data_IF_330104683924
#
_entry.id   IF_330104683924
#
_cell.length_a   1.000
_cell.length_b   1.000
_cell.length_c   1.000
_cell.angle_alpha   90.00
_cell.angle_beta   90.00
_cell.angle_gamma   90.00
#
_symmetry.space_group_name_H-M   'P 1'
#
loop_
_entity.id
_entity.type
_entity.pdbx_description
1 polymer ?
#
# COMPACT_ATOMS: atom_id res chain seq x y z
N UNK A 1 -8.85 13.84 1.57
CA UNK A 1 -10.31 12.89 1.91
C UNK A 1 -11.50 12.54 0.56
N UNK A 2 -11.23 11.45 -0.05
CA UNK A 2 -10.25 10.38 -0.48
C UNK A 2 -9.01 10.85 -1.60
N UNK A 3 -8.16 9.93 -1.44
CA UNK A 3 -7.21 10.26 -2.27
C UNK A 3 -7.71 9.65 -3.34
N UNK A 4 -7.27 9.89 -5.07
CA UNK A 4 -7.67 9.20 -6.09
C UNK A 4 -7.08 7.88 -6.06
N UNK A 5 -6.10 7.37 -5.26
CA UNK A 5 -5.48 6.20 -4.91
C UNK A 5 -6.88 5.42 -4.01
N UNK A 6 -7.35 5.78 -3.13
CA UNK A 6 -8.52 5.17 -2.64
C UNK A 6 -9.37 4.54 -3.40
N UNK A 7 -10.05 5.50 -4.45
CA UNK A 7 -10.91 5.21 -5.72
C UNK A 7 -11.11 4.60 -6.34
N UNK A 8 -9.58 4.64 -6.77
CA UNK A 8 -8.98 3.52 -7.60
C UNK A 8 -9.52 2.01 -7.02
N UNK A 9 -8.93 1.98 -5.88
CA UNK A 9 -8.74 0.87 -5.39
C UNK A 9 -10.11 0.32 -4.94
N UNK A 10 -10.95 1.14 -4.52
CA UNK A 10 -12.23 0.98 -4.01
C UNK A 10 -13.23 0.10 -5.61
N UNK A 11 -12.80 0.67 -6.86
CA UNK A 11 -13.71 -0.16 -7.97
C UNK A 11 -12.95 -1.40 -7.96
N UNK A 12 -11.49 -1.25 -7.85
CA UNK A 12 -11.10 -2.56 -8.14
C UNK A 12 -11.51 -3.73 -7.02
N UNK A 13 -11.48 -3.54 -6.41
CA UNK A 13 -12.22 -4.32 -5.25
C UNK A 13 -13.92 -4.64 -5.33
N UNK A 14 -14.10 -3.47 -6.11
CA UNK A 14 -15.96 -3.98 -6.14
C UNK A 14 -16.11 -4.29 -7.38
N UNK A 15 -15.52 -4.42 -8.31
CA UNK A 15 -15.61 -5.01 -9.79
C UNK A 15 -15.12 -6.44 -9.89
N UNK A 16 -14.62 -6.93 -8.65
CA UNK A 16 -13.86 -8.24 -8.93
C UNK A 16 -14.27 -9.46 -7.68
N UNK A 17 -14.94 -8.72 -6.68
CA UNK A 17 -15.39 -9.42 -5.58
C UNK A 17 -16.65 -8.89 -4.90
N UNK A 18 -17.29 -10.21 -4.63
CA UNK A 18 -18.79 -9.86 -3.88
C UNK A 18 -18.43 -8.93 -2.35
N UNK A 19 -19.63 -8.18 -2.16
CA UNK A 19 -19.56 -7.77 -0.65
C UNK A 19 -18.81 -8.21 0.32
N UNK A 20 -18.99 -9.51 0.84
CA UNK A 20 -18.55 -11.01 1.98
C UNK A 20 -17.23 -11.14 1.63
N UNK A 21 -16.69 -10.94 0.74
CA UNK A 21 -15.32 -11.49 0.72
C UNK A 21 -14.36 -9.90 0.94
N UNK A 22 -14.75 -9.01 1.39
CA UNK A 22 -13.88 -7.86 1.59
C UNK A 22 -14.75 -7.08 2.63
N UNK A 23 -13.63 -6.17 3.45
CA UNK A 23 -14.44 -5.12 4.03
C UNK A 23 -13.87 -3.97 4.41
N UNK A 24 -14.29 -2.73 4.10
CA UNK A 24 -13.54 -1.19 3.70
C UNK A 24 -13.95 -0.36 5.17
N UNK A 25 -12.39 0.31 5.65
CA UNK A 25 -12.86 1.11 6.96
C UNK A 25 -12.66 0.43 7.90
N UNK A 26 -12.62 -0.79 7.99
CA UNK A 26 -12.58 -1.75 9.40
C UNK A 26 -11.04 -1.22 10.56
N UNK A 27 -10.86 -1.34 11.73
CA UNK A 27 -10.23 -1.55 12.51
C UNK A 27 -9.31 -3.36 12.92
N UNK A 28 -8.65 -3.69 11.50
CA UNK A 28 -8.25 -5.41 11.50
C UNK A 28 -7.60 -5.89 12.92
N UNK A 29 -7.12 -5.17 13.65
CA UNK A 29 -6.34 -5.38 14.77
C UNK A 29 -7.11 -5.16 15.92
N UNK A 30 -7.56 -6.19 16.62
CA UNK A 30 -8.14 -5.85 18.13
C UNK A 30 -7.48 -5.14 18.94
N UNK A 31 -7.86 -3.96 19.66
CA UNK A 31 -6.95 -2.91 20.72
C UNK A 31 -6.37 -1.70 19.50
N UNK A 32 -6.39 -1.96 18.57
CA UNK A 32 -5.72 -0.88 17.98
C UNK A 32 -6.95 0.04 17.22
N UNK A 33 -6.50 1.64 16.88
CA UNK A 33 -7.34 2.52 15.93
C UNK A 33 -6.80 2.18 14.81
N UNK A 34 -5.87 2.32 14.53
CA UNK A 34 -5.84 1.82 12.80
C UNK A 34 -7.03 1.30 12.26
N UNK A 35 -7.08 2.19 11.26
CA UNK A 35 -8.12 1.79 10.29
C UNK A 35 -7.48 1.50 9.31
N UNK A 36 -8.05 0.26 8.32
CA UNK A 36 -7.22 -0.10 6.82
C UNK A 36 -8.48 0.11 6.01
N UNK A 37 -7.90 0.75 4.60
CA UNK A 37 -8.96 1.37 3.97
C UNK A 37 -9.75 -0.23 3.14
N UNK A 38 -9.10 -1.01 3.29
CA UNK A 38 -10.05 -2.13 2.65
C UNK A 38 -8.94 -3.30 3.19
N UNK A 39 -9.90 -4.67 3.58
CA UNK A 39 -9.29 -5.95 3.89
C UNK A 39 -9.83 -6.73 3.32
N UNK A 40 -9.28 -7.82 2.84
CA UNK A 40 -9.76 -9.49 2.35
C UNK A 40 -9.99 -10.01 2.49
N UNK A 41 -11.22 -10.71 2.93
CA UNK A 41 -11.64 -12.38 4.51
C UNK A 41 -11.18 -13.55 3.71
N UNK A 42 -9.92 -13.98 3.76
CA UNK A 42 -9.27 -15.22 4.25
C UNK A 42 -9.97 -15.87 5.18
N UNK A 43 -10.12 -17.47 4.25
CA UNK A 43 -10.84 -18.70 5.26
C UNK A 43 -9.68 -18.61 6.34
N UNK A 44 -10.21 -18.87 7.91
CA UNK A 44 -8.87 -18.69 9.03
C UNK A 44 -8.83 -20.18 9.07
N UNK A 45 -7.35 -20.37 9.90
CA UNK A 45 -6.73 -21.58 10.23
C UNK A 45 -7.74 -22.45 11.33
N UNK A 46 -8.41 -23.30 10.58
CA UNK A 46 -9.28 -24.24 12.11
C UNK A 46 -10.51 -24.02 11.78
N UNK A 47 -11.23 -25.29 12.08
CA UNK A 47 -12.91 -25.15 12.27
C UNK A 47 -13.12 -24.50 13.58
N UNK A 48 -13.74 -23.39 13.09
CA UNK A 48 -14.41 -22.27 14.35
C UNK A 48 -13.58 -21.04 14.16
N UNK A 49 -12.02 -20.71 13.84
CA UNK A 49 -11.42 -19.93 13.57
C UNK A 49 -11.89 -18.72 12.82
N UNK A 50 -12.11 -17.34 13.49
CA UNK A 50 -12.34 -15.92 12.58
C UNK A 50 -11.72 -15.83 11.19
N UNK A 51 -12.53 -15.19 10.80
CA UNK A 51 -11.43 -14.54 9.65
C UNK A 51 -10.33 -14.35 10.08
N UNK A 52 -8.85 -14.50 8.68
CA UNK A 52 -8.03 -13.53 8.58
C UNK A 52 -8.11 -12.43 7.99
N UNK A 53 -7.54 -11.48 7.91
CA UNK A 53 -7.54 -10.03 7.08
C UNK A 53 -6.37 -9.72 6.62
N UNK A 54 -6.72 -9.73 5.11
CA UNK A 54 -5.49 -9.58 4.00
C UNK A 54 -5.57 -7.75 3.92
N UNK A 55 -4.76 -7.47 5.31
CA UNK A 55 -4.75 -5.56 4.21
C UNK A 55 -4.01 -4.89 3.95
N UNK A 56 -4.89 -3.77 2.60
CA UNK A 56 -4.49 -3.52 1.62
C UNK A 56 -4.92 -1.64 1.90
N UNK A 57 -3.88 -1.13 2.04
CA UNK A 57 -4.00 0.06 1.89
C UNK A 57 -2.96 1.19 0.81
N UNK A 58 -3.27 1.83 0.20
CA UNK A 58 -3.36 3.13 -0.57
C UNK A 58 -2.47 3.91 -0.38
N UNK A 59 -1.42 4.13 -1.10
CA UNK A 59 -0.69 5.45 -0.90
C UNK A 59 0.39 5.91 -2.50
N UNK A 60 0.34 7.16 -2.24
CA UNK A 60 0.85 8.05 -3.54
C UNK A 60 1.82 9.02 -2.71
N UNK A 61 3.06 8.99 -2.59
CA UNK A 61 3.85 10.12 -2.30
C UNK A 61 4.20 10.75 -3.33
N UNK A 62 3.12 11.53 -3.48
CA UNK A 62 2.75 12.39 -4.84
C UNK A 62 3.74 13.22 -4.29
N UNK A 63 4.73 14.32 -3.47
CA UNK A 63 5.76 15.42 -3.49
C UNK A 63 6.93 14.28 -4.12
N UNK A 64 7.33 13.58 -3.55
CA UNK A 64 8.92 13.02 -4.03
C UNK A 64 8.40 12.80 -5.59
N UNK A 65 7.45 12.11 -6.11
CA UNK A 65 7.43 11.66 -7.08
C UNK A 65 7.21 12.40 -8.56
N UNK A 66 5.82 14.04 -8.06
CA UNK A 66 6.63 14.89 -8.94
C UNK A 66 8.16 15.82 -8.99
N UNK A 67 8.63 16.00 -7.96
CA UNK A 67 10.00 16.58 -7.69
C UNK A 67 10.71 15.53 -8.97
N UNK A 68 10.47 13.93 -9.01
CA UNK A 68 11.18 13.10 -9.90
C UNK A 68 11.12 13.34 -11.61
N UNK A 69 9.73 13.65 -11.65
CA UNK A 69 9.35 14.00 -12.76
C UNK A 69 9.82 15.50 -13.38
N UNK A 70 9.64 16.44 -12.65
CA UNK A 70 10.41 17.82 -12.59
C UNK A 70 11.75 17.72 -13.18
N UNK A 71 12.52 16.82 -12.54
CA UNK A 71 13.83 16.37 -12.79
C UNK A 71 14.11 15.73 -13.92
N UNK A 72 13.54 14.67 -14.49
CA UNK A 72 13.27 14.23 -15.17
C UNK A 72 13.35 15.07 -17.03
N UNK A 73 12.30 16.27 -16.32
CA UNK A 73 11.89 16.63 -17.36
C UNK A 73 12.61 18.20 -17.98
N UNK A 74 13.67 18.58 -17.28
CA UNK A 74 14.45 19.07 -16.86
C UNK A 74 16.00 18.60 -17.60
N UNK A 75 15.98 17.44 -17.45
CA UNK A 75 17.14 16.49 -18.14
C UNK A 75 18.10 16.91 -17.19
N UNK A 76 18.06 16.60 -15.84
CA UNK A 76 18.98 16.85 -14.69
C UNK A 76 18.98 15.44 -14.06
N UNK A 77 20.39 14.47 -14.51
CA UNK A 77 20.58 13.68 -14.28
C UNK A 77 21.20 13.39 -12.63
N UNK A 78 21.53 14.53 -11.91
CA UNK A 78 21.66 14.37 -10.04
C UNK A 78 20.31 14.61 -9.62
N UNK A 79 19.20 15.81 -9.88
CA UNK A 79 18.40 15.61 -9.74
C UNK A 79 17.43 14.60 -9.69
N UNK A 80 17.41 13.68 -11.16
CA UNK A 80 16.93 12.59 -10.88
C UNK A 80 17.10 11.23 -9.94
N UNK A 81 18.80 11.35 -9.90
CA UNK A 81 19.22 10.06 -8.92
C UNK A 81 18.81 10.91 -7.29
N UNK A 82 18.57 11.81 -7.16
CA UNK A 82 18.47 12.45 -5.39
C UNK A 82 17.16 12.23 -5.31
N UNK A 83 15.91 12.80 -6.17
CA UNK A 83 14.81 12.58 -6.17
C UNK A 83 14.32 11.07 -5.86
N UNK A 84 14.77 10.36 -7.04
CA UNK A 84 14.37 8.77 -7.11
C UNK A 84 14.85 8.04 -5.93
N UNK A 85 16.04 8.62 -5.41
CA UNK A 85 16.45 8.18 -3.84
C UNK A 85 15.51 8.63 -2.83
N UNK A 86 15.17 9.75 -2.78
CA UNK A 86 13.92 10.42 -2.18
C UNK A 86 12.84 9.50 -2.01
N UNK A 87 11.88 9.31 -3.47
CA UNK A 87 11.10 8.35 -3.74
C UNK A 87 10.94 7.17 -3.00
N UNK A 88 12.30 6.31 -3.09
CA UNK A 88 12.51 5.19 -2.44
C UNK A 88 12.70 5.11 -1.00
N UNK A 89 12.90 5.95 -0.83
CA UNK A 89 12.87 6.53 0.62
C UNK A 89 11.33 6.39 1.62
N UNK A 90 10.86 6.94 1.02
CA UNK A 90 9.32 7.75 1.30
C UNK A 90 8.84 6.56 0.71
N UNK A 91 8.45 5.62 -0.10
CA UNK A 91 7.89 4.34 0.19
C UNK A 91 8.16 3.44 0.42
N UNK A 92 9.14 2.86 0.97
CA UNK A 92 9.92 1.97 1.96
C UNK A 92 9.46 2.62 3.41
N UNK A 93 8.88 3.95 3.63
CA UNK A 93 8.25 4.51 5.47
C UNK A 93 7.25 4.40 4.97
N UNK A 94 6.89 4.09 4.18
CA UNK A 94 4.66 3.77 3.80
C UNK A 94 4.80 2.25 4.57
N UNK A 95 5.66 1.84 3.66
CA UNK A 95 5.52 0.54 3.82
C UNK A 95 5.54 -0.59 5.38
N UNK A 96 6.98 0.12 6.18
CA UNK A 96 6.80 0.25 7.45
C UNK A 96 5.74 0.36 7.95
N UNK A 97 5.38 1.59 8.05
CA UNK A 97 3.86 1.82 8.93
C UNK A 97 2.71 1.10 8.43
N UNK A 98 2.59 0.84 7.08
CA UNK A 98 1.51 -0.36 6.77
C UNK A 98 1.71 -1.45 7.57
N UNK A 99 2.79 -1.81 7.51
CA UNK A 99 3.11 -3.02 8.23
C UNK A 99 3.40 -3.05 9.93
N UNK A 100 3.65 -1.87 10.78
CA UNK A 100 3.18 -1.27 11.59
C UNK A 100 1.96 -1.35 12.22
N UNK A 101 1.10 -0.91 11.61
CA UNK A 101 -0.06 -1.24 11.94
C UNK A 101 -1.70 -1.87 11.74
N UNK A 102 -0.72 -2.83 10.77
CA UNK A 102 -2.22 -3.76 10.23
C UNK A 102 -1.64 -4.96 10.34
N UNK A 103 -0.11 -5.45 10.12
CA UNK A 103 0.37 -6.68 10.26
C UNK A 103 0.21 -7.30 12.00
N UNK A 104 -0.51 -8.46 12.24
CA UNK A 104 -0.69 -8.61 13.59
C UNK A 104 -1.36 -10.05 13.57
N UNK A 105 -0.78 -11.25 12.97
CA UNK A 105 -0.81 -12.65 13.15
C UNK A 105 -1.84 -13.10 14.49
N UNK A 106 -2.88 -13.50 14.76
CA UNK A 106 -3.35 -14.26 13.89
C UNK A 106 -4.40 -13.66 13.44
N UNK A 107 -5.13 -12.14 13.64
CA UNK A 107 -5.76 -11.64 13.06
C UNK A 107 -5.95 -10.60 11.69
N UNK A 108 -4.77 -10.43 11.45
CA UNK A 108 -4.42 -10.48 10.22
C UNK A 108 -3.30 -11.82 9.18
N UNK A 109 -3.15 -11.59 8.10
CA UNK A 109 -2.05 -12.30 7.66
C UNK A 109 -0.88 -11.33 8.16
N UNK A 110 0.31 -11.89 7.74
CA UNK A 110 1.77 -12.00 7.89
C UNK A 110 3.10 -11.02 7.58
N UNK A 111 1.83 -10.71 5.72
CA UNK A 111 1.91 -9.36 5.34
C UNK A 111 0.62 -8.67 5.57
N UNK A 112 0.91 -7.00 4.38
CA UNK A 112 0.07 -6.53 3.95
C UNK A 112 0.43 -5.92 2.51
N UNK A 113 -1.21 -5.40 1.72
CA UNK A 113 -0.41 -4.94 0.37
C UNK A 113 -0.84 -3.32 0.57
N UNK A 114 0.75 -2.77 0.00
CA UNK A 114 0.47 -1.31 -0.71
C UNK A 114 0.09 -1.18 -1.68
N UNK A 115 -1.55 -0.65 -1.80
CA UNK A 115 -1.50 -0.31 -3.12
C UNK A 115 -0.75 1.16 -3.99
N UNK A 116 0.04 1.14 -5.12
CA UNK A 116 0.23 1.93 -5.64
C UNK A 116 -0.94 2.62 -6.55
N UNK A 117 -1.57 3.74 -6.89
CA UNK A 117 -2.44 4.29 -7.84
C UNK A 117 -2.50 3.91 -9.29
N UNK A 118 -1.07 4.37 -9.83
CA UNK A 118 -0.58 4.35 -10.96
C UNK A 118 0.97 3.17 -11.48
N UNK A 119 0.80 3.01 -12.73
CA UNK A 119 1.86 1.70 -12.99
C UNK A 119 3.18 3.19 -13.16
N UNK A 120 3.32 4.55 -13.63
CA UNK A 120 4.41 4.52 -13.72
C UNK A 120 4.88 4.92 -12.23
N UNK A 121 4.06 4.99 -11.57
CA UNK A 121 5.17 5.19 -10.14
C UNK A 121 5.26 3.92 -9.48
N UNK A 122 4.46 2.82 -9.62
CA UNK A 122 4.54 1.60 -9.75
C UNK A 122 6.62 1.25 -10.25
N UNK A 123 6.52 1.40 -12.18
CA UNK A 123 7.80 1.27 -12.69
C UNK A 123 8.56 2.15 -12.03
N UNK A 124 8.84 3.09 -11.51
CA UNK A 124 9.44 4.22 -10.95
C UNK A 124 10.33 3.50 -9.84
N UNK A 125 9.31 3.09 -8.63
CA UNK A 125 9.84 1.77 -7.55
C UNK A 125 10.71 1.04 -7.89
N UNK A 126 9.94 0.02 -9.21
CA UNK A 126 10.40 -1.33 -9.56
C UNK A 126 12.37 -0.76 -9.85
N UNK A 127 12.33 0.40 -10.23
CA UNK A 127 14.06 0.89 -10.49
C UNK A 127 14.70 1.02 -9.64
N UNK A 128 13.97 1.21 -8.45
CA UNK A 128 15.52 1.33 -7.33
C UNK A 128 16.05 -0.05 -6.65
N UNK A 129 17.12 0.19 -6.80
CA UNK A 129 17.85 -0.99 -6.58
C UNK A 129 17.56 -1.24 -5.24
N UNK A 130 17.59 -2.05 -4.56
CA UNK A 130 17.41 -2.81 -2.93
C UNK A 130 16.27 -2.28 -2.19
N UNK A 131 15.16 -1.79 -3.21
CA UNK A 131 13.91 -1.99 -2.42
C UNK A 131 12.97 -2.57 -2.43
N UNK A 132 13.36 -4.15 -3.38
CA UNK A 132 12.05 -5.22 -3.44
C UNK A 132 12.62 -5.99 -2.70
N UNK A 133 14.30 -6.18 -1.95
CA UNK A 133 14.88 -7.39 -1.62
C UNK A 133 14.44 -7.05 0.14
N UNK A 134 13.87 -6.07 0.49
CA UNK A 134 14.43 -5.71 1.95
C UNK A 134 12.89 -6.11 3.22
#
# INVERSE_FOLDING_TARGET
RGTWGEVQLARLIEDNMTPDQYASNIKPVPGSDAVVEFAIRLPGRGEGAGPVWLPIDAKFPKEEYERLMDAQDAADAEGVKTAGAALGRAVELQARAIAAKYVAPPHTTDFAIMFLPTESLYAEVLRRPGLLDR
#
